data_IF_365713859007
#
_entry.id   IF_365713859007
#
_cell.length_a   1.000
_cell.length_b   1.000
_cell.length_c   1.000
_cell.angle_alpha   90.00
_cell.angle_beta   90.00
_cell.angle_gamma   90.00
#
_symmetry.space_group_name_H-M   'P 1'
#
loop_
_entity.id
_entity.type
_entity.pdbx_description
1 polymer ?
#
# COMPACT_ATOMS: atom_id res chain seq x y z
N UNK A 1 -32.17 30.81 -52.39
CA UNK A 1 -30.41 31.23 -51.97
C UNK A 1 -30.54 32.28 -51.10
N UNK A 2 -30.39 31.72 -49.76
CA UNK A 2 -29.25 32.63 -48.87
C UNK A 2 -29.68 32.44 -47.55
N UNK A 3 -28.33 31.27 -47.24
CA UNK A 3 -28.44 30.39 -45.88
C UNK A 3 -27.67 31.79 -44.85
N UNK A 4 -28.48 32.05 -43.80
CA UNK A 4 -27.91 32.66 -42.75
C UNK A 4 -27.11 31.53 -41.34
N UNK A 5 -26.06 31.20 -41.19
CA UNK A 5 -25.43 30.65 -40.26
C UNK A 5 -26.12 31.55 -38.79
N UNK A 6 -26.32 31.05 -38.01
CA UNK A 6 -26.21 31.54 -36.40
C UNK A 6 -25.19 30.66 -36.12
N UNK A 7 -23.98 31.56 -35.88
CA UNK A 7 -23.18 31.32 -34.88
C UNK A 7 -23.72 31.75 -33.33
N UNK A 8 -24.05 30.69 -32.38
CA UNK A 8 -24.45 30.98 -30.98
C UNK A 8 -23.77 30.48 -29.96
N UNK A 9 -22.21 31.44 -29.43
CA UNK A 9 -20.94 31.09 -28.75
C UNK A 9 -21.26 30.28 -27.42
N UNK A 10 -21.42 29.57 -27.07
CA UNK A 10 -20.89 28.91 -26.13
C UNK A 10 -20.47 29.73 -24.83
N UNK A 11 -20.99 30.25 -23.92
CA UNK A 11 -20.38 31.58 -22.94
C UNK A 11 -19.65 29.79 -21.59
N UNK A 12 -18.18 30.39 -21.94
CA UNK A 12 -17.65 29.73 -20.69
C UNK A 12 -17.93 30.42 -19.50
N UNK A 13 -18.62 29.28 -18.80
CA UNK A 13 -18.97 30.17 -17.29
C UNK A 13 -17.66 30.20 -16.46
N UNK A 14 -17.58 30.82 -16.00
CA UNK A 14 -15.96 31.46 -14.71
C UNK A 14 -17.29 30.38 -14.02
N UNK A 15 -15.93 29.37 -12.89
CA UNK A 15 -16.70 29.01 -12.11
C UNK A 15 -15.63 30.42 -10.98
N UNK A 16 -16.18 31.27 -10.51
CA UNK A 16 -15.58 32.22 -9.09
C UNK A 16 -16.40 31.08 -8.04
N UNK A 17 -15.22 31.49 -7.34
CA UNK A 17 -15.14 30.52 -5.98
C UNK A 17 -16.07 30.61 -5.06
N UNK A 18 -16.51 29.62 -4.79
CA UNK A 18 -17.59 28.90 -3.60
C UNK A 18 -16.63 28.26 -3.23
N UNK A 19 -15.86 28.96 -1.72
CA UNK A 19 -15.30 27.76 -0.49
C UNK A 19 -16.33 26.69 -0.55
N UNK A 20 -15.84 25.52 -1.21
CA UNK A 20 -17.14 24.36 -0.81
C UNK A 20 -16.65 24.14 0.49
N UNK A 21 -18.37 24.15 1.11
CA UNK A 21 -17.98 23.61 2.26
C UNK A 21 -17.88 22.15 2.48
N UNK A 22 -17.23 22.62 3.81
CA UNK A 22 -16.05 21.32 4.02
C UNK A 22 -17.28 20.04 4.89
N UNK A 23 -17.15 19.24 3.73
CA UNK A 23 -18.13 17.90 3.81
C UNK A 23 -17.21 17.09 4.76
N UNK A 24 -18.34 16.50 5.88
CA UNK A 24 -17.91 15.79 6.63
C UNK A 24 -16.97 14.62 6.84
N UNK A 25 -16.30 14.64 7.48
CA UNK A 25 -15.11 13.00 7.31
C UNK A 25 -15.89 11.76 8.37
N UNK A 26 -15.89 10.84 7.65
CA UNK A 26 -15.92 9.53 8.78
C UNK A 26 -15.21 9.15 8.49
N UNK A 27 -14.02 8.78 9.76
CA UNK A 27 -12.79 7.52 9.74
C UNK A 27 -13.60 6.48 9.91
N UNK A 28 -13.44 5.18 8.96
CA UNK A 28 -13.84 4.20 9.68
C UNK A 28 -12.64 3.10 9.96
N UNK A 29 -11.18 3.53 9.96
CA UNK A 29 -9.98 2.97 10.22
C UNK A 29 -8.96 3.64 9.53
N UNK A 30 -7.60 3.60 10.51
CA UNK A 30 -6.40 4.25 9.44
C UNK A 30 -5.99 4.59 8.21
N UNK A 31 -6.66 3.64 7.44
CA UNK A 31 -6.67 3.50 5.54
C UNK A 31 -8.16 3.44 5.05
N UNK A 32 -9.37 3.50 5.48
CA UNK A 32 -10.64 4.16 4.99
C UNK A 32 -11.30 5.54 5.38
N UNK A 33 -11.93 5.99 5.12
CA UNK A 33 -12.88 7.17 5.55
C UNK A 33 -14.10 7.01 4.54
N UNK A 34 -15.22 7.58 5.21
CA UNK A 34 -16.43 8.25 4.27
C UNK A 34 -16.00 9.58 4.20
N UNK A 35 -16.61 9.96 3.18
CA UNK A 35 -16.70 11.48 2.83
C UNK A 35 -17.77 11.36 1.63
N UNK A 36 -18.97 12.21 1.34
CA UNK A 36 -19.94 12.40 0.46
C UNK A 36 -20.61 11.09 -0.02
N UNK A 37 -20.54 10.33 1.35
CA UNK A 37 -21.64 9.32 1.30
C UNK A 37 -20.91 7.77 0.23
N UNK A 38 -19.05 8.09 0.34
CA UNK A 38 -18.75 7.06 -0.33
C UNK A 38 -17.72 7.03 0.39
N UNK A 39 -17.47 5.81 1.10
CA UNK A 39 -16.35 4.43 1.36
C UNK A 39 -15.35 4.80 0.71
N UNK A 40 -13.89 5.40 0.75
CA UNK A 40 -12.91 5.58 0.36
C UNK A 40 -11.79 5.09 1.28
N UNK A 41 -11.08 3.94 -0.10
CA UNK A 41 -9.96 3.47 0.35
C UNK A 41 -8.86 4.10 -0.06
N UNK A 42 -7.69 4.72 1.17
CA UNK A 42 -6.84 5.07 0.57
C UNK A 42 -5.34 4.35 -0.29
N UNK A 43 -4.63 4.71 -1.43
CA UNK A 43 -3.93 4.18 -2.23
C UNK A 43 -2.91 3.68 -1.53
N UNK A 44 -2.46 2.15 -1.89
CA UNK A 44 -0.84 1.96 -1.79
C UNK A 44 -0.40 1.90 -0.01
N UNK A 45 -1.50 1.63 1.12
CA UNK A 45 -1.28 1.86 1.98
C UNK A 45 -2.28 1.08 2.61
N UNK A 46 -1.38 -0.06 4.15
CA UNK A 46 -2.60 -0.93 4.98
C UNK A 46 -1.93 -0.13 6.57
N UNK A 47 -3.20 0.40 6.67
CA UNK A 47 -3.30 0.70 8.13
C UNK A 47 -3.64 -0.89 9.42
N UNK A 48 -3.78 -0.36 10.82
CA UNK A 48 -4.06 -1.69 11.29
C UNK A 48 -5.71 -1.85 11.21
N UNK A 49 -6.03 -3.66 11.19
CA UNK A 49 -7.39 -3.70 11.50
C UNK A 49 -8.17 -2.84 12.90
N UNK A 50 -9.04 -2.50 13.40
CA UNK A 50 -9.44 -2.14 14.76
C UNK A 50 -10.32 -3.14 14.46
N UNK A 51 -10.76 -4.20 13.16
CA UNK A 51 -11.62 -5.64 14.13
C UNK A 51 -9.99 -7.06 13.98
N UNK A 52 -9.10 -6.79 13.66
CA UNK A 52 -8.31 -7.87 13.05
C UNK A 52 -8.79 -8.87 13.21
N UNK A 53 -7.76 -10.10 12.45
CA UNK A 53 -7.73 -11.44 12.11
C UNK A 53 -7.35 -12.28 13.15
N UNK A 54 -8.82 -12.80 14.09
CA UNK A 54 -8.44 -13.59 15.75
C UNK A 54 -8.49 -13.24 16.55
N UNK A 55 -7.15 -12.87 17.67
CA UNK A 55 -7.37 -12.37 18.92
C UNK A 55 -8.26 -11.08 19.58
N UNK A 56 -8.65 -10.02 18.30
CA UNK A 56 -9.27 -8.91 18.79
C UNK A 56 -8.18 -7.53 17.41
N UNK A 57 -8.33 -6.79 18.16
CA UNK A 57 -7.74 -5.64 17.25
C UNK A 57 -6.69 -5.65 17.55
N UNK A 58 -5.64 -5.19 15.42
CA UNK A 58 -4.68 -5.12 15.62
C UNK A 58 -3.69 -4.35 16.47
N UNK A 59 -2.96 -4.46 16.92
CA UNK A 59 -2.30 -2.93 17.93
C UNK A 59 -2.02 -1.13 17.17
N UNK A 60 -2.11 -0.58 18.12
CA UNK A 60 -2.08 1.02 16.88
C UNK A 60 -3.08 0.77 16.03
N UNK A 61 -4.02 0.35 16.22
CA UNK A 61 -5.31 0.29 15.45
C UNK A 61 -6.45 1.69 15.54
N UNK A 62 -6.56 2.01 16.60
CA UNK A 62 -6.88 3.00 16.71
C UNK A 62 -6.13 4.80 16.84
N UNK A 63 -4.76 4.41 17.25
CA UNK A 63 -3.91 5.98 17.19
C UNK A 63 -3.79 5.65 15.24
N UNK A 64 -3.74 5.02 14.63
CA UNK A 64 -4.13 5.22 13.11
C UNK A 64 -5.05 5.61 12.57
N UNK A 65 -6.42 5.33 12.99
CA UNK A 65 -7.84 5.84 12.78
C UNK A 65 -7.55 7.48 13.20
N UNK A 66 -6.93 7.68 14.69
CA UNK A 66 -7.27 9.15 15.29
C UNK A 66 -6.19 9.47 14.24
N UNK A 67 -4.70 9.42 13.76
CA UNK A 67 -3.82 10.00 12.68
C UNK A 67 -4.80 10.70 11.32
N UNK A 68 -5.37 9.47 10.64
CA UNK A 68 -5.97 10.08 9.73
C UNK A 68 -7.05 11.06 9.96
N UNK A 69 -8.10 10.78 11.32
CA UNK A 69 -9.14 12.01 11.71
C UNK A 69 -8.67 12.94 11.67
N UNK A 70 -7.35 13.49 12.34
CA UNK A 70 -6.52 14.64 12.49
C UNK A 70 -6.48 15.07 10.86
N UNK A 71 -5.86 14.02 10.11
CA UNK A 71 -5.04 14.57 8.77
C UNK A 71 -6.19 14.96 7.91
N UNK A 72 -7.48 14.44 7.81
CA UNK A 72 -8.51 14.44 6.84
C UNK A 72 -9.55 15.61 7.63
N UNK A 73 -9.12 15.68 8.64
CA UNK A 73 -10.19 17.22 9.65
C UNK A 73 -10.70 18.17 8.32
N UNK A 74 -11.76 18.40 8.38
CA UNK A 74 -12.33 19.21 7.82
C UNK A 74 -12.78 19.06 6.38
N UNK A 75 -12.07 17.89 6.08
CA UNK A 75 -12.34 17.63 4.09
C UNK A 75 -11.74 18.38 3.43
N UNK A 76 -11.00 18.90 4.13
CA UNK A 76 -9.59 20.55 3.20
C UNK A 76 -8.64 19.20 2.04
N UNK A 77 -9.42 18.50 1.60
CA UNK A 77 -8.20 17.60 0.70
C UNK A 77 -8.79 17.72 -0.54
N UNK A 78 -7.97 17.32 -1.73
CA UNK A 78 -8.53 16.86 -3.36
C UNK A 78 -8.21 15.16 -3.31
N UNK A 79 -9.08 15.24 -3.92
CA UNK A 79 -9.34 13.09 -4.13
C UNK A 79 -8.83 13.11 -5.87
N UNK A 80 -8.28 12.04 -5.40
CA UNK A 80 -7.66 11.59 -7.32
C UNK A 80 -7.90 9.58 -7.36
N UNK A 81 -8.20 9.75 -8.13
CA UNK A 81 -8.81 7.78 -8.16
C UNK A 81 -7.32 7.54 -8.90
N UNK A 82 -6.62 6.18 -8.23
CA UNK A 82 -5.48 5.49 -8.19
C UNK A 82 -5.26 4.52 -8.75
N UNK A 83 -6.28 3.93 -9.22
CA UNK A 83 -6.77 2.35 -9.83
C UNK A 83 -8.08 2.11 -9.64
N UNK A 84 -8.55 0.61 -10.07
CA UNK A 84 -9.95 -0.09 -10.13
C UNK A 84 -10.07 0.26 -8.83
N UNK A 85 -11.46 0.30 -8.92
CA UNK A 85 -12.16 0.53 -7.51
C UNK A 85 -12.27 -1.05 -6.97
N UNK A 86 -12.30 -1.53 -5.48
CA UNK A 86 -12.36 -3.02 -5.07
C UNK A 86 -13.44 -3.99 -5.72
N UNK A 87 -13.98 -4.88 -5.29
CA UNK A 87 -15.13 -5.85 -5.58
C UNK A 87 -16.36 -5.55 -4.90
N UNK A 88 -15.87 -4.25 -4.02
CA UNK A 88 -17.61 -4.18 -3.18
C UNK A 88 -17.48 -2.26 -4.33
N UNK A 89 -16.52 -2.27 -5.32
CA UNK A 89 -16.97 -0.54 -5.49
C UNK A 89 -16.38 0.40 -5.05
N UNK A 90 -15.64 0.33 -4.21
CA UNK A 90 -15.01 1.19 -3.39
C UNK A 90 -13.53 1.61 -4.19
N UNK A 91 -13.83 2.92 -4.25
CA UNK A 91 -12.82 3.72 -5.03
C UNK A 91 -11.30 4.01 -4.13
N UNK A 92 -10.55 3.78 -5.06
CA UNK A 92 -8.97 3.36 -4.42
C UNK A 92 -8.73 4.83 -4.90
N UNK A 93 -8.23 5.89 -3.61
CA UNK A 93 -7.85 7.16 -4.30
C UNK A 93 -6.72 7.58 -3.20
N UNK A 94 -6.25 9.02 -3.63
CA UNK A 94 -5.34 9.66 -3.52
C UNK A 94 -5.91 10.83 -2.33
N UNK A 95 -5.53 10.92 -1.53
CA UNK A 95 -5.91 12.42 -0.43
C UNK A 95 -4.82 13.38 -0.35
N UNK A 96 -4.99 14.51 -0.98
CA UNK A 96 -4.03 15.32 -1.19
C UNK A 96 -4.53 16.92 -0.40
N UNK A 97 -4.07 17.00 0.94
CA UNK A 97 -3.81 18.32 1.72
C UNK A 97 -2.69 19.17 0.77
N UNK A 98 -3.43 20.73 0.83
CA UNK A 98 -2.66 21.70 0.31
C UNK A 98 -1.35 22.08 1.12
N UNK A 99 -0.41 22.37 0.70
CA UNK A 99 0.64 23.27 1.49
C UNK A 99 1.49 24.43 0.43
N UNK A 100 1.99 25.13 1.39
CA UNK A 100 2.78 26.21 0.54
C UNK A 100 3.86 26.01 -0.47
N UNK A 101 4.62 24.94 0.02
CA UNK A 101 5.27 24.06 -0.94
C UNK A 101 4.57 22.98 -2.16
N UNK A 102 3.66 23.03 -1.75
CA UNK A 102 2.98 22.19 -2.88
C UNK A 102 2.09 20.98 -2.55
N UNK A 103 1.34 20.01 -2.95
CA UNK A 103 0.09 19.04 -2.16
C UNK A 103 1.13 18.38 -1.54
N UNK A 104 0.67 17.68 -0.51
CA UNK A 104 1.33 16.51 0.21
C UNK A 104 -0.20 14.99 0.44
N UNK A 105 0.81 13.98 0.35
CA UNK A 105 -0.14 13.21 0.01
C UNK A 105 -0.65 12.72 1.73
N UNK A 106 -2.21 12.34 2.08
CA UNK A 106 -2.06 12.42 3.32
C UNK A 106 -1.49 10.50 3.65
N UNK A 107 -1.53 9.75 2.94
CA UNK A 107 -0.53 8.52 2.87
C UNK A 107 0.85 8.58 3.21
N UNK A 108 1.40 9.22 2.82
CA UNK A 108 2.82 10.01 2.59
C UNK A 108 3.24 10.32 4.45
N UNK A 109 2.41 11.17 4.81
CA UNK A 109 1.96 11.94 5.97
C UNK A 109 1.37 10.63 7.59
N UNK A 110 0.54 9.91 7.22
CA UNK A 110 0.22 8.57 7.63
C UNK A 110 1.25 7.39 7.71
N UNK A 111 2.14 7.09 7.02
CA UNK A 111 3.57 6.72 6.57
C UNK A 111 4.61 7.30 7.78
N UNK A 112 5.21 8.24 7.43
CA UNK A 112 5.90 9.30 8.33
C UNK A 112 5.58 9.17 9.59
N UNK A 113 4.03 9.10 9.88
CA UNK A 113 4.04 9.14 11.63
C UNK A 113 3.74 7.68 12.52
N UNK A 114 4.16 6.57 11.23
CA UNK A 114 4.27 5.88 11.77
C UNK A 114 3.01 4.49 11.78
N UNK A 115 1.50 5.38 11.06
CA UNK A 115 0.25 4.79 11.23
C UNK A 115 -0.45 3.75 10.11
N UNK A 116 1.00 3.72 9.68
CA UNK A 116 0.52 2.82 8.16
C UNK A 116 1.41 2.36 7.56
N UNK A 117 1.49 1.14 6.62
CA UNK A 117 2.75 0.25 5.96
C UNK A 117 2.30 0.56 4.48
N UNK A 118 3.88 0.48 3.53
CA UNK A 118 3.35 0.41 2.48
C UNK A 118 2.79 -0.63 1.55
N UNK A 119 1.52 -0.97 0.91
CA UNK A 119 1.07 -2.02 0.42
C UNK A 119 0.43 -1.81 -0.99
N UNK A 120 2.08 -2.21 -1.90
CA UNK A 120 1.49 -1.49 -3.36
C UNK A 120 0.67 -2.09 -4.20
N UNK A 121 -0.18 -1.73 -4.72
CA UNK A 121 -1.47 -1.87 -5.45
C UNK A 121 -1.75 -1.25 -6.97
N UNK A 122 -0.99 0.00 -6.95
CA UNK A 122 -1.54 1.03 -7.93
C UNK A 122 0.16 0.71 -8.83
N UNK A 123 -0.36 1.33 -10.17
CA UNK A 123 0.76 1.03 -11.06
C UNK A 123 2.24 2.36 -11.42
N UNK A 124 1.60 3.10 -10.11
CA UNK A 124 2.35 4.33 -10.16
C UNK A 124 3.63 4.18 -9.46
N UNK A 125 4.55 3.89 -10.06
CA UNK A 125 6.37 3.99 -9.30
C UNK A 125 6.70 5.36 -8.54
N UNK A 126 6.58 5.96 -8.84
CA UNK A 126 6.82 7.90 -8.50
C UNK A 126 5.98 7.81 -7.25
N UNK A 127 4.79 7.46 -7.44
CA UNK A 127 4.22 7.67 -5.76
C UNK A 127 4.96 6.66 -4.65
N UNK A 128 4.52 5.58 -5.45
CA UNK A 128 5.51 4.65 -4.30
C UNK A 128 6.85 5.01 -3.68
N UNK A 129 7.63 5.40 -4.61
CA UNK A 129 8.86 5.72 -4.47
C UNK A 129 8.94 6.61 -3.06
N UNK A 130 7.77 7.63 -2.74
CA UNK A 130 7.49 8.27 -1.58
C UNK A 130 7.00 8.09 -0.67
N UNK A 131 5.73 6.81 -0.91
CA UNK A 131 5.94 5.97 0.21
C UNK A 131 6.79 5.29 0.95
N UNK A 132 7.81 4.52 0.14
CA UNK A 132 8.74 3.79 0.86
C UNK A 132 9.66 5.13 1.53
N UNK A 133 10.19 5.98 0.73
CA UNK A 133 11.29 6.57 1.80
C UNK A 133 10.27 7.06 2.88
N UNK A 134 9.03 7.15 3.26
CA UNK A 134 8.09 8.17 4.26
C UNK A 134 8.07 6.63 5.15
N UNK A 135 7.92 5.41 4.64
CA UNK A 135 7.69 4.28 5.76
C UNK A 135 9.27 3.94 6.12
N UNK A 136 10.43 4.35 5.55
CA UNK A 136 11.68 3.79 5.71
C UNK A 136 11.95 4.55 7.16
N UNK A 137 11.93 5.93 7.08
CA UNK A 137 12.20 6.72 7.94
C UNK A 137 11.52 6.50 8.91
N UNK A 138 9.85 6.48 9.03
CA UNK A 138 9.17 6.40 10.30
C UNK A 138 9.87 4.79 11.09
N UNK A 139 10.31 3.26 10.19
CA UNK A 139 10.73 2.41 10.83
C UNK A 139 11.94 3.07 11.12
N UNK A 140 12.96 3.33 10.93
CA UNK A 140 14.76 3.74 11.16
C UNK A 140 14.07 4.42 12.60
N UNK A 141 12.99 5.40 12.28
CA UNK A 141 12.56 6.49 13.82
C UNK A 141 12.06 5.40 14.94
N UNK A 142 11.56 4.20 14.51
CA UNK A 142 10.48 3.66 15.57
C UNK A 142 9.43 3.92 15.65
N UNK A 143 9.22 4.88 14.97
CA UNK A 143 7.78 5.96 15.01
C UNK A 143 6.84 5.13 14.84
N UNK A 144 5.31 5.36 15.76
CA UNK A 144 4.30 5.04 15.79
C UNK A 144 4.68 3.39 15.67
N UNK A 145 3.84 2.46 15.04
CA UNK A 145 3.85 1.04 14.73
C UNK A 145 4.70 0.43 15.11
N UNK A 146 6.00 1.29 14.16
CA UNK A 146 7.47 0.62 14.29
C UNK A 146 8.34 0.45 15.83
N UNK A 147 7.48 1.53 16.51
CA UNK A 147 8.04 1.24 18.45
C UNK A 147 7.26 -0.61 19.05
N UNK A 148 6.52 -0.77 18.01
CA UNK A 148 6.11 -2.14 18.85
C UNK A 148 6.63 -3.12 18.01
N UNK A 149 6.99 -4.26 18.91
CA UNK A 149 7.21 -5.94 18.37
C UNK A 149 6.30 -6.48 17.38
N UNK A 150 5.19 -6.33 17.26
CA UNK A 150 4.51 -6.55 16.86
C UNK A 150 4.76 -6.04 14.89
N UNK A 151 5.58 -5.30 14.69
CA UNK A 151 5.25 -4.83 13.44
C UNK A 151 6.65 -4.59 13.19
N UNK A 152 7.30 -5.31 13.76
CA UNK A 152 9.32 -5.41 13.66
C UNK A 152 8.97 -6.34 12.18
N UNK A 153 10.45 -5.80 11.50
CA UNK A 153 10.42 -6.71 10.40
C UNK A 153 11.12 -8.30 10.93
N UNK A 154 10.50 -9.27 10.21
CA UNK A 154 10.96 -10.40 10.49
C UNK A 154 12.36 -10.65 9.82
N UNK A 155 12.56 -11.92 10.61
CA UNK A 155 14.03 -12.33 9.69
C UNK A 155 13.32 -13.52 9.17
N UNK A 156 13.53 -14.26 7.97
CA UNK A 156 13.03 -14.91 7.47
C UNK A 156 13.28 -16.37 7.83
N UNK A 157 14.75 -16.39 8.78
CA UNK A 157 15.04 -17.70 9.29
C UNK A 157 13.91 -17.76 10.41
N UNK A 158 13.12 -16.92 10.89
CA UNK A 158 11.83 -16.50 12.03
C UNK A 158 10.25 -16.04 11.48
N UNK A 159 10.58 -16.47 10.38
CA UNK A 159 8.58 -15.87 9.78
C UNK A 159 7.79 -16.34 10.30
N UNK A 160 7.80 -17.49 10.79
CA UNK A 160 6.51 -18.34 11.72
C UNK A 160 5.69 -17.62 12.45
N UNK A 161 6.14 -16.81 13.12
CA UNK A 161 5.77 -15.72 13.97
C UNK A 161 4.91 -14.75 13.19
N UNK A 162 4.86 -14.48 12.07
CA UNK A 162 4.42 -14.08 11.16
C UNK A 162 3.27 -14.57 10.05
N UNK A 163 2.84 -15.56 10.58
CA UNK A 163 2.07 -16.82 9.45
C UNK A 163 0.31 -16.00 9.73
N UNK A 164 -0.54 -15.10 9.43
CA UNK A 164 -1.93 -14.65 9.68
C UNK A 164 -2.00 -13.08 9.25
N UNK A 165 -0.59 -13.08 9.32
CA UNK A 165 -0.46 -11.16 9.33
C UNK A 165 0.13 -10.55 7.84
N UNK A 166 -0.25 -9.17 7.41
CA UNK A 166 0.55 -8.49 6.67
C UNK A 166 1.92 -8.47 8.00
N UNK A 167 3.02 -8.51 6.65
CA UNK A 167 4.25 -8.55 7.17
C UNK A 167 5.30 -8.33 6.60
N UNK A 168 6.78 -7.45 6.69
CA UNK A 168 7.77 -7.51 5.69
C UNK A 168 8.79 -8.53 6.11
N UNK A 169 9.20 -9.23 5.40
CA UNK A 169 10.34 -10.43 5.77
C UNK A 169 11.56 -10.02 4.93
N UNK A 170 13.03 -10.46 6.05
CA UNK A 170 14.04 -10.30 5.33
C UNK A 170 14.70 -11.54 4.87
N UNK A 171 16.08 -11.35 4.40
CA UNK A 171 16.97 -12.59 3.95
C UNK A 171 17.41 -12.63 2.85
N UNK A 172 18.18 -13.50 2.85
CA UNK A 172 19.10 -13.86 1.81
C UNK A 172 18.40 -14.89 1.09
N UNK A 173 18.00 -15.27 -0.22
CA UNK A 173 17.26 -15.68 -1.27
C UNK A 173 17.98 -16.66 -1.03
N UNK A 174 17.89 -18.22 -0.74
CA UNK A 174 19.07 -19.41 -0.81
C UNK A 174 19.39 -19.80 -2.22
N UNK A 175 18.02 -19.93 -2.59
CA UNK A 175 17.84 -20.23 -4.42
C UNK A 175 16.55 -19.99 -5.31
N UNK A 176 16.09 -19.68 -6.45
CA UNK A 176 15.36 -19.18 -7.00
C UNK A 176 15.05 -20.29 -7.84
N UNK A 177 13.30 -21.23 -7.78
CA UNK A 177 13.37 -22.12 -8.87
C UNK A 177 11.91 -21.99 -9.69
N UNK A 178 11.70 -21.96 -10.91
CA UNK A 178 10.41 -21.94 -11.71
C UNK A 178 10.05 -23.65 -11.83
N UNK A 179 8.60 -23.69 -10.89
CA UNK A 179 8.17 -25.09 -11.40
C UNK A 179 6.24 -24.76 -11.00
N UNK A 180 5.71 -25.70 -11.53
CA UNK A 180 4.14 -25.54 -11.46
C UNK A 180 3.83 -24.56 -11.44
N UNK A 181 4.10 -23.80 -12.34
CA UNK A 181 3.67 -22.23 -13.22
C UNK A 181 3.43 -20.64 -11.93
N UNK A 182 4.63 -21.60 -11.04
CA UNK A 182 5.23 -20.22 -10.31
C UNK A 182 6.73 -19.96 -10.17
N UNK A 183 7.16 -18.93 -9.82
CA UNK A 183 8.73 -18.81 -9.36
C UNK A 183 8.58 -18.38 -8.07
N UNK A 184 9.71 -19.42 -7.33
CA UNK A 184 9.85 -19.49 -5.85
C UNK A 184 11.57 -18.92 -5.55
N UNK A 185 11.25 -18.52 -4.14
CA UNK A 185 12.62 -17.48 -3.81
C UNK A 185 12.56 -18.49 -2.43
N UNK A 186 13.25 -19.85 -1.92
CA UNK A 186 13.31 -19.91 -1.01
C UNK A 186 14.18 -19.52 0.08
N UNK A 187 14.29 -19.28 1.15
CA UNK A 187 15.05 -18.89 2.38
C UNK A 187 15.95 -19.41 3.60
N UNK A 188 15.65 -21.03 2.69
CA UNK A 188 16.22 -22.21 3.78
C UNK A 188 16.05 -23.40 2.99
N UNK A 189 16.40 -24.84 3.33
CA UNK A 189 16.89 -25.66 2.38
C UNK A 189 15.67 -26.83 2.79
N UNK A 190 14.94 -26.17 3.63
CA UNK A 190 13.84 -27.15 3.50
C UNK A 190 12.40 -26.70 3.71
N UNK A 191 11.70 -26.43 1.86
CA UNK A 191 10.16 -25.71 1.64
C UNK A 191 9.24 -26.01 2.76
N UNK A 192 9.16 -26.95 3.08
CA UNK A 192 8.13 -27.14 4.04
C UNK A 192 8.19 -26.48 5.22
N UNK A 193 9.31 -26.16 5.91
CA UNK A 193 9.69 -25.29 7.31
C UNK A 193 9.68 -23.70 7.01
N UNK A 194 10.19 -23.33 6.24
CA UNK A 194 11.35 -22.66 5.87
C UNK A 194 10.50 -21.58 4.83
N UNK A 195 10.80 -20.36 5.04
CA UNK A 195 10.42 -19.11 4.33
C UNK A 195 10.29 -18.41 3.05
N UNK A 196 9.58 -18.58 2.07
CA UNK A 196 9.38 -18.97 0.82
C UNK A 196 8.37 -17.53 0.19
N UNK A 197 8.88 -16.62 -0.44
CA UNK A 197 8.67 -15.70 -1.59
C UNK A 197 7.70 -16.82 -3.10
N UNK A 198 6.65 -16.44 -2.94
CA UNK A 198 6.36 -17.07 -4.63
C UNK A 198 5.45 -16.03 -5.51
N UNK A 199 5.71 -16.23 -6.73
CA UNK A 199 4.95 -15.46 -7.87
C UNK A 199 4.42 -16.15 -8.97
N UNK A 200 3.03 -16.18 -9.10
CA UNK A 200 2.76 -16.63 -11.06
C UNK A 200 3.56 -16.58 -11.45
N UNK A 201 4.42 -17.24 -12.18
CA UNK A 201 5.04 -17.50 -13.84
C UNK A 201 4.84 -16.22 -14.37
N UNK A 202 3.44 -16.19 -14.52
CA UNK A 202 3.06 -15.29 -15.19
C UNK A 202 3.01 -13.31 -15.46
N UNK A 203 2.91 -13.23 -13.73
CA UNK A 203 3.46 -12.14 -13.57
C UNK A 203 5.16 -11.84 -13.05
N UNK A 204 5.97 -13.08 -12.78
CA UNK A 204 6.94 -13.00 -12.61
C UNK A 204 7.86 -13.28 -14.23
N UNK A 205 7.10 -12.81 -15.38
CA UNK A 205 7.81 -12.78 -16.40
C UNK A 205 7.83 -11.43 -16.85
N UNK A 206 6.09 -10.88 -16.59
CA UNK A 206 5.70 -9.32 -16.81
C UNK A 206 7.40 -8.33 -16.01
N UNK A 207 7.61 -9.13 -14.38
CA UNK A 207 8.10 -8.34 -13.70
C UNK A 207 9.84 -8.14 -14.19
N UNK A 208 10.00 -8.98 -15.17
CA UNK A 208 11.30 -9.55 -15.25
C UNK A 208 11.70 -8.48 -16.67
N UNK A 209 10.40 -8.24 -17.44
CA UNK A 209 10.81 -7.08 -18.36
C UNK A 209 10.98 -5.65 -17.59
N UNK A 210 10.17 -5.64 -16.45
CA UNK A 210 10.44 -4.07 -15.78
C UNK A 210 11.52 -4.33 -14.69
N UNK A 211 12.36 -4.93 -14.87
CA UNK A 211 13.44 -4.76 -14.13
C UNK A 211 13.79 -5.49 -13.17
N UNK A 212 12.66 -6.71 -12.85
CA UNK A 212 12.98 -7.32 -11.37
C UNK A 212 12.64 -9.07 -11.92
N UNK A 213 13.67 -9.48 -12.38
CA UNK A 213 14.25 -11.23 -12.45
C UNK A 213 14.00 -11.67 -11.29
N UNK A 214 12.77 -12.44 -10.52
CA UNK A 214 12.77 -13.34 -9.70
C UNK A 214 13.84 -14.32 -9.71
N UNK A 215 13.95 -14.78 -11.06
CA UNK A 215 14.92 -16.03 -10.92
C UNK A 215 16.44 -15.87 -11.07
N UNK A 216 16.61 -14.91 -11.16
CA UNK A 216 18.01 -14.08 -10.66
C UNK A 216 18.62 -13.63 -9.13
N UNK A 217 17.70 -13.83 -8.21
CA UNK A 217 17.96 -13.37 -6.82
C UNK A 217 18.81 -14.43 -5.87
N UNK A 218 18.42 -15.62 -6.28
CA UNK A 218 19.42 -16.23 -5.58
C UNK A 218 20.52 -15.67 -5.00
N UNK A 219 21.20 -15.80 -4.21
CA UNK A 219 22.33 -15.57 -3.34
C UNK A 219 21.96 -13.80 -2.87
N UNK A 220 21.29 -13.29 -3.08
CA UNK A 220 20.51 -11.77 -2.78
C UNK A 220 19.94 -11.19 -1.60
N UNK A 221 20.01 -10.39 -1.09
CA UNK A 221 19.16 -10.02 0.05
C UNK A 221 18.35 -9.44 0.12
N UNK A 222 16.96 -9.52 0.37
CA UNK A 222 15.89 -8.66 -0.53
C UNK A 222 14.93 -8.52 0.79
N UNK A 223 13.69 -7.65 0.80
CA UNK A 223 12.69 -7.40 1.94
C UNK A 223 11.61 -8.23 1.13
N UNK A 224 10.86 -8.91 1.84
CA UNK A 224 9.77 -9.02 0.85
C UNK A 224 8.25 -8.49 1.97
N UNK A 225 7.25 -8.31 1.08
CA UNK A 225 6.07 -7.50 1.93
C UNK A 225 4.39 -8.27 1.65
N UNK A 226 4.00 -8.72 2.56
CA UNK A 226 2.63 -9.03 2.14
C UNK A 226 2.19 -10.02 3.36
N UNK A 227 0.95 -10.33 3.12
CA UNK A 227 0.28 -11.34 3.64
C UNK A 227 0.56 -13.07 3.89
N UNK A 228 1.36 -12.93 5.30
CA UNK A 228 1.98 -14.76 5.77
C UNK A 228 1.16 -15.42 5.47
N UNK A 229 0.97 -16.38 4.68
CA UNK A 229 -0.06 -17.46 4.66
C UNK A 229 1.20 -18.78 5.14
N UNK A 230 0.69 -20.05 5.67
CA UNK A 230 0.86 -21.16 5.99
C UNK A 230 0.77 -22.08 4.71
N UNK A 231 2.15 -22.04 4.02
CA UNK A 231 1.71 -22.70 2.46
C UNK A 231 2.67 -23.68 3.23
N UNK A 232 2.79 -25.16 3.33
CA UNK A 232 4.20 -25.94 4.71
C UNK A 232 3.93 -24.91 4.95
N UNK A 233 5.17 -23.91 5.12
CA UNK A 233 6.00 -23.39 5.79
C UNK A 233 5.37 -21.58 5.67
N UNK A 234 6.26 -20.37 6.06
CA UNK A 234 5.77 -19.04 6.01
C UNK A 234 5.69 -19.09 4.83
N UNK A 235 4.83 -18.17 3.84
CA UNK A 235 4.81 -17.91 2.34
C UNK A 235 4.07 -16.22 2.81
N UNK A 236 4.94 -15.85 1.61
CA UNK A 236 4.08 -14.70 0.96
C UNK A 236 4.16 -14.67 -0.50
N UNK A 237 2.60 -14.51 -1.39
CA UNK A 237 2.59 -14.22 -2.59
C UNK A 237 2.40 -13.07 -3.09
N UNK A 238 3.21 -12.64 -3.91
CA UNK A 238 3.42 -11.61 -4.64
C UNK A 238 2.45 -10.94 -5.67
N UNK A 239 1.63 -9.66 -5.10
CA UNK A 239 0.88 -10.09 -5.94
C UNK A 239 1.34 -8.39 -7.16
N UNK A 240 2.35 -7.59 -6.30
CA UNK A 240 3.00 -6.72 -7.43
C UNK A 240 4.60 -6.67 -7.47
N UNK A 241 5.19 -6.10 -8.07
CA UNK A 241 6.56 -6.34 -8.66
C UNK A 241 7.46 -5.18 -6.77
N UNK A 242 6.81 -4.20 -6.56
CA UNK A 242 7.12 -3.76 -5.48
C UNK A 242 6.74 -4.09 -4.53
N UNK A 243 6.33 -5.10 -3.84
CA UNK A 243 6.01 -5.97 -2.46
C UNK A 243 7.72 -6.57 -2.59
N UNK A 244 8.47 -6.44 -3.23
CA UNK A 244 10.03 -7.01 -3.02
C UNK A 244 11.20 -6.16 -3.63
N UNK A 245 11.76 -5.92 -2.09
CA UNK A 245 13.05 -4.68 -2.15
C UNK A 245 14.09 -5.63 -2.85
N UNK A 246 15.10 -4.85 -3.08
CA UNK A 246 16.78 -5.38 -2.94
C UNK A 246 17.32 -4.83 -1.58
N UNK A 247 18.12 -5.57 -1.21
CA UNK A 247 18.65 -4.59 0.29
C UNK A 247 20.67 -4.23 -0.48
#
# INVERSE_FOLDING_TARGET
MRRRAFLLAAGAAAFGGRAAAEAPVRVLRGDRLVHQGRELRLADILAPDPRGFGDGPEPYAGAAAAALARLAAGGAFTIEEAGAPDRWGRPFVRLWLPRENGPVAVQELLLAEGAARVRPESGDDAFLDRLFAAEAQARAARAGLWALDAYRVFPAGNATGAIGRFALVEGEARSAAAARGRVFLNFGEDYRTDFTVTAPTRLARRWAREGLDLSGLAGRRVRARGHVAKVNGPSIELAHRRALELL
#
